data_IF_640182312524
#
_entry.id   IF_640182312524
#
_cell.length_a   1.000
_cell.length_b   1.000
_cell.length_c   1.000
_cell.angle_alpha   90.00
_cell.angle_beta   90.00
_cell.angle_gamma   90.00
#
_symmetry.space_group_name_H-M   'P 1'
#
loop_
_entity.id
_entity.type
_entity.pdbx_description
1 polymer ?
#
# COMPACT_ATOMS: atom_id res chain seq x y z
N UNK A 1 9.89 8.31 14.02
CA UNK A 1 10.09 9.82 13.81
C UNK A 1 9.48 9.71 12.67
N UNK A 2 8.22 10.27 11.91
CA UNK A 2 7.96 10.79 11.00
C UNK A 2 7.08 9.53 9.74
N UNK A 3 6.62 8.69 11.26
CA UNK A 3 6.16 7.46 10.81
C UNK A 3 5.46 6.79 11.86
N UNK A 4 4.64 5.61 11.74
CA UNK A 4 4.30 4.71 12.65
C UNK A 4 4.75 4.59 14.35
N UNK A 5 4.64 4.89 14.90
CA UNK A 5 4.77 4.98 16.73
C UNK A 5 5.10 3.20 17.03
N UNK A 6 4.47 2.06 16.42
CA UNK A 6 4.71 0.76 16.77
C UNK A 6 3.76 0.16 15.63
N UNK A 7 4.03 -1.05 15.61
CA UNK A 7 3.48 -2.31 14.55
C UNK A 7 3.45 -3.56 15.33
N UNK A 8 2.32 -3.84 15.06
CA UNK A 8 1.61 -5.29 15.39
C UNK A 8 2.33 -6.57 14.03
N UNK A 9 3.32 -7.00 14.68
CA UNK A 9 3.48 -8.14 13.74
C UNK A 9 2.45 -9.41 14.04
N UNK A 10 1.91 -10.23 13.18
CA UNK A 10 1.15 -11.51 13.41
C UNK A 10 2.08 -12.60 12.42
N UNK A 11 1.37 -13.71 12.66
CA UNK A 11 1.76 -14.30 11.98
C UNK A 11 1.89 -14.83 10.55
N UNK A 12 2.87 -15.06 9.64
CA UNK A 12 3.02 -14.86 7.74
C UNK A 12 1.94 -14.93 7.07
N UNK A 13 1.52 -13.99 6.37
CA UNK A 13 -0.47 -13.70 5.99
C UNK A 13 -1.46 -13.64 6.92
N UNK A 14 -1.33 -13.59 8.47
CA UNK A 14 -2.33 -13.50 9.37
C UNK A 14 -2.27 -12.27 10.08
N UNK A 15 -3.42 -11.96 10.36
CA UNK A 15 -3.90 -10.51 11.09
C UNK A 15 -3.40 -10.76 12.70
N UNK A 16 -2.30 -9.96 13.52
CA UNK A 16 -2.21 -9.99 14.52
C UNK A 16 -3.39 -10.12 15.68
N UNK A 17 -3.62 -10.16 17.12
CA UNK A 17 -4.79 -10.32 17.65
C UNK A 17 -5.06 -9.33 18.44
N UNK A 18 -6.09 -8.65 18.63
CA UNK A 18 -6.54 -7.24 19.35
C UNK A 18 -5.95 -7.12 20.67
N UNK A 19 -5.80 -8.07 21.18
CA UNK A 19 -4.53 -8.27 22.37
C UNK A 19 -3.04 -7.39 22.05
N UNK A 20 -2.63 -7.68 21.50
CA UNK A 20 -1.45 -7.11 20.72
C UNK A 20 -1.16 -5.64 20.38
N UNK A 21 -2.31 -5.09 19.78
CA UNK A 21 -2.70 -4.13 19.60
C UNK A 21 -3.05 -3.30 20.20
N UNK A 22 -3.73 -3.36 21.53
CA UNK A 22 -4.20 -3.14 22.82
C UNK A 22 -2.74 -2.11 23.36
N UNK A 23 -1.94 -3.74 23.44
CA UNK A 23 -0.47 -3.43 24.22
C UNK A 23 0.37 -2.66 23.23
N UNK A 24 0.56 -2.64 22.30
CA UNK A 24 0.87 -1.56 21.35
C UNK A 24 0.53 -0.18 21.74
N UNK A 25 -0.61 -0.02 21.28
CA UNK A 25 -1.16 1.34 21.55
C UNK A 25 -1.51 1.88 22.65
N UNK A 26 -1.45 0.93 24.36
CA UNK A 26 -0.84 1.80 25.69
C UNK A 26 0.82 1.83 25.76
N UNK A 27 1.96 0.95 24.87
CA UNK A 27 3.11 1.12 25.33
C UNK A 27 3.44 2.37 24.07
N UNK A 28 2.68 3.22 23.39
CA UNK A 28 3.08 4.10 22.13
C UNK A 28 2.40 5.62 22.93
N UNK A 29 1.28 5.58 23.87
CA UNK A 29 0.35 6.44 23.95
C UNK A 29 1.42 7.50 24.71
N UNK A 30 1.00 8.98 24.29
CA UNK A 30 1.25 10.14 24.56
C UNK A 30 -0.15 11.33 25.48
N UNK A 31 -0.81 10.38 25.43
CA UNK A 31 -2.40 10.86 26.09
C UNK A 31 -3.25 11.46 25.22
N UNK A 32 -2.45 11.79 23.38
CA UNK A 32 -3.17 12.26 22.63
C UNK A 32 -4.15 11.26 21.74
N UNK A 33 -4.37 10.39 22.12
CA UNK A 33 -5.09 9.35 21.60
C UNK A 33 -4.45 8.40 20.60
N UNK A 34 -4.78 7.85 19.86
CA UNK A 34 -4.00 6.87 19.19
C UNK A 34 -4.76 6.29 17.24
N UNK A 35 -4.17 6.66 16.42
CA UNK A 35 -4.69 6.00 14.89
C UNK A 35 -4.12 5.08 14.69
N UNK A 36 -5.17 3.67 14.39
CA UNK A 36 -4.88 2.70 13.99
C UNK A 36 -5.08 3.14 11.88
N UNK A 37 -3.97 2.74 11.65
CA UNK A 37 -3.82 2.47 9.95
C UNK A 37 -4.11 1.00 9.65
N UNK A 38 -5.61 0.67 9.64
CA UNK A 38 -5.65 -0.62 9.07
C UNK A 38 -5.74 -0.79 7.37
N UNK A 39 -4.92 -2.20 7.12
CA UNK A 39 -5.30 -2.77 5.61
C UNK A 39 -6.30 -2.84 5.40
N UNK A 40 -7.37 -3.41 4.30
CA UNK A 40 -8.73 -3.63 4.02
C UNK A 40 -8.46 -4.92 3.88
N UNK A 41 -8.83 -5.88 5.20
CA UNK A 41 -8.44 -7.15 4.86
C UNK A 41 -9.10 -7.58 5.79
N UNK A 42 -10.34 -8.78 5.92
CA UNK A 42 -11.57 -8.94 6.94
C UNK A 42 -10.92 -8.97 8.20
N UNK A 43 -9.93 -10.26 8.00
CA UNK A 43 -9.37 -10.17 9.33
C UNK A 43 -8.34 -9.22 10.00
N UNK A 44 -7.74 -8.12 9.53
CA UNK A 44 -7.69 -7.05 9.99
C UNK A 44 -8.58 -5.96 10.30
N UNK A 45 -8.74 -5.94 9.72
CA UNK A 45 -10.62 -5.16 9.81
C UNK A 45 -11.18 -5.19 10.79
N UNK A 46 -12.00 -6.84 11.31
CA UNK A 46 -12.26 -7.19 12.30
C UNK A 46 -11.30 -7.33 13.96
N UNK A 47 -10.27 -7.76 13.56
CA UNK A 47 -9.12 -7.50 14.71
C UNK A 47 -9.07 -6.23 15.46
N UNK A 48 -8.98 -5.09 14.67
CA UNK A 48 -8.76 -3.81 14.71
C UNK A 48 -10.24 -2.96 15.35
N UNK A 49 -11.18 -3.12 14.64
CA UNK A 49 -12.30 -3.01 15.31
C UNK A 49 -12.36 -3.74 16.55
N UNK A 50 -12.09 -4.63 16.90
CA UNK A 50 -12.47 -5.28 18.41
C UNK A 50 -11.55 -4.41 19.61
N UNK A 51 -10.23 -4.44 18.92
CA UNK A 51 -9.32 -3.44 19.06
C UNK A 51 -9.50 -2.53 19.77
N UNK A 52 -10.27 -1.40 18.68
CA UNK A 52 -10.70 0.18 18.85
C UNK A 52 -11.76 -0.03 20.16
N UNK A 53 -12.80 -1.21 20.34
CA UNK A 53 -13.72 -0.87 20.75
C UNK A 53 -13.35 -0.75 22.51
N UNK A 54 -12.44 -1.63 22.36
CA UNK A 54 -11.53 -2.50 23.96
C UNK A 54 -11.24 -0.56 24.48
N UNK A 55 -10.54 0.19 23.77
CA UNK A 55 -10.07 1.35 24.05
C UNK A 55 -10.38 2.42 23.92
N UNK A 56 -10.54 4.08 24.83
CA UNK A 56 -11.22 5.01 24.39
C UNK A 56 -9.99 5.36 23.75
N UNK A 57 -10.44 7.03 22.82
CA UNK A 57 -9.17 7.70 22.44
C UNK A 57 -8.46 7.08 20.70
N UNK A 58 -8.95 5.90 20.67
CA UNK A 58 -8.40 5.31 19.12
C UNK A 58 -9.95 5.59 18.04
N UNK A 59 -8.91 6.36 16.68
CA UNK A 59 -9.21 6.34 15.82
C UNK A 59 -8.60 5.10 14.53
N UNK A 60 -9.48 5.25 13.36
CA UNK A 60 -8.87 4.30 12.50
C UNK A 60 -9.31 4.60 11.71
N UNK A 61 -8.21 4.57 10.18
CA UNK A 61 -8.33 4.62 8.53
C UNK A 61 -7.86 3.43 8.09
N UNK A 62 -8.91 3.12 7.52
CA UNK A 62 -8.65 1.80 6.28
C UNK A 62 -8.54 1.91 5.05
N UNK A 63 -7.40 1.29 5.14
CA UNK A 63 -6.94 1.56 3.79
C UNK A 63 -7.20 0.41 2.91
N UNK A 64 -7.83 1.22 1.22
CA UNK A 64 -8.46 0.00 0.14
C UNK A 64 -7.93 0.69 -1.06
N UNK A 65 -6.55 1.11 -1.54
CA UNK A 65 -6.32 1.62 -2.84
C UNK A 65 -6.14 0.46 -3.96
N UNK A 66 -6.34 -0.80 -3.56
CA UNK A 66 -5.78 -1.85 -4.51
C UNK A 66 -7.61 -1.75 -6.00
N UNK A 67 -6.99 -1.68 -7.08
CA UNK A 67 -8.37 -1.25 -8.34
C UNK A 67 -8.50 -2.31 -8.80
N UNK A 68 -7.94 -3.51 -8.55
CA UNK A 68 -7.95 -4.85 -8.87
C UNK A 68 -9.13 -5.66 -8.73
N UNK A 69 -9.92 -5.37 -7.59
CA UNK A 69 -10.86 -6.34 -7.21
C UNK A 69 -11.54 -5.55 -6.38
N UNK A 70 -13.07 -5.51 -6.41
CA UNK A 70 -14.21 -5.41 -5.85
C UNK A 70 -14.66 -6.04 -4.73
N UNK A 71 -14.52 -7.71 -5.01
CA UNK A 71 -14.52 -8.54 -3.60
C UNK A 71 -13.62 -9.35 -4.22
N UNK A 72 -13.08 -10.26 -2.97
CA UNK A 72 -11.75 -11.11 -2.94
C UNK A 72 -12.54 -12.13 -1.29
N UNK A 73 -12.08 -13.03 -1.81
CA UNK A 73 -11.84 -14.11 -0.70
C UNK A 73 -11.55 -13.97 0.67
N UNK A 74 -11.40 -13.01 0.66
CA UNK A 74 -10.24 -12.62 2.55
C UNK A 74 -11.06 -10.55 2.36
N UNK A 75 -11.75 -10.38 1.51
CA UNK A 75 -11.86 -8.78 1.36
C UNK A 75 -13.75 -9.12 1.13
N UNK A 76 -14.01 -7.88 1.76
CA UNK A 76 -15.78 -7.28 1.30
C UNK A 76 -14.94 -5.55 0.87
N UNK A 77 -15.15 -5.16 -0.88
CA UNK A 77 -14.76 -4.07 -1.00
C UNK A 77 -13.18 -4.14 -1.67
N UNK A 78 -12.27 -3.26 -1.55
CA UNK A 78 -11.30 -3.25 -2.04
C UNK A 78 -9.59 -3.38 -1.06
N UNK A 79 -8.96 -4.41 -2.11
CA UNK A 79 -7.42 -4.53 -0.48
C UNK A 79 -6.86 -3.17 -0.32
N UNK A 80 -5.98 -3.25 1.15
CA UNK A 80 -5.48 -2.19 1.40
C UNK A 80 -4.27 -2.97 0.65
N UNK A 81 -3.45 -2.52 -0.27
CA UNK A 81 -2.09 -2.55 -0.42
C UNK A 81 -1.03 -1.45 -0.45
N UNK A 82 -0.20 -1.55 -1.38
CA UNK A 82 1.28 -0.88 -1.14
C UNK A 82 0.84 0.88 -0.89
N UNK A 83 -0.32 1.16 -1.06
CA UNK A 83 -1.06 2.65 -1.27
C UNK A 83 -0.68 2.84 0.83
N UNK A 84 -0.83 1.79 1.29
CA UNK A 84 -0.66 1.89 3.03
C UNK A 84 0.47 2.83 3.63
N UNK A 85 1.64 2.54 2.79
CA UNK A 85 2.76 2.85 3.50
C UNK A 85 2.71 4.64 2.89
N UNK A 86 1.94 5.24 2.08
CA UNK A 86 1.51 6.57 1.73
C UNK A 86 1.03 6.52 2.61
N UNK A 87 0.06 6.38 3.00
CA UNK A 87 -0.87 7.10 4.49
C UNK A 87 0.17 6.78 5.56
N UNK A 88 1.30 6.32 5.68
CA UNK A 88 1.51 5.47 7.27
C UNK A 88 2.94 6.97 6.78
N UNK A 89 3.59 7.59 5.99
CA UNK A 89 4.47 8.64 6.12
C UNK A 89 3.10 9.84 6.03
N UNK A 90 2.08 10.18 5.53
CA UNK A 90 2.50 11.85 5.41
C UNK A 90 1.39 11.59 6.69
N UNK A 91 0.50 10.38 7.02
CA UNK A 91 -0.47 11.05 8.43
C UNK A 91 0.56 11.27 9.53
N UNK A 92 1.65 9.89 9.40
CA UNK A 92 2.75 9.97 10.37
C UNK A 92 3.44 11.16 10.43
N UNK A 93 4.46 12.25 9.38
CA UNK A 93 4.79 13.48 9.17
C UNK A 93 3.44 14.27 10.29
N UNK A 94 2.12 14.56 10.00
CA UNK A 94 1.57 15.07 10.48
C UNK A 94 1.39 14.96 12.16
N UNK A 95 1.11 13.67 12.50
CA UNK A 95 1.58 13.30 13.75
C UNK A 95 2.82 14.43 14.60
N UNK A 96 3.79 14.10 13.77
CA UNK A 96 5.21 15.02 14.77
C UNK A 96 4.86 16.26 14.44
N UNK A 97 4.03 16.63 13.45
CA UNK A 97 4.21 18.36 13.64
C UNK A 97 2.83 18.86 14.88
N UNK A 98 2.19 17.52 15.51
CA UNK A 98 1.09 17.75 16.75
C UNK A 98 -0.20 17.92 15.78
N UNK A 99 -0.76 17.66 14.91
CA UNK A 99 -2.03 17.44 14.02
C UNK A 99 -2.87 16.42 15.29
N UNK A 100 -3.93 17.51 15.62
CA UNK A 100 -4.87 16.19 16.53
C UNK A 100 -5.51 15.30 15.91
N UNK A 101 -5.80 14.24 16.63
CA UNK A 101 -6.37 12.69 16.12
C UNK A 101 -7.66 12.72 15.29
N UNK A 102 -8.56 13.50 15.65
CA UNK A 102 -9.46 14.13 14.24
C UNK A 102 -9.13 13.94 12.80
N UNK A 103 -8.35 15.12 12.77
CA UNK A 103 -7.71 15.52 11.48
C UNK A 103 -6.85 14.69 11.18
N UNK A 104 -6.15 14.16 11.61
CA UNK A 104 -4.98 12.57 11.64
C UNK A 104 -5.86 11.76 10.49
N UNK A 105 -7.15 11.60 11.28
CA UNK A 105 -8.34 10.57 10.80
C UNK A 105 -8.70 11.06 9.51
N UNK A 106 -8.84 12.20 9.17
CA UNK A 106 -9.01 12.88 8.25
C UNK A 106 -8.00 12.79 7.10
N UNK A 107 -7.30 13.62 7.48
CA UNK A 107 -6.13 13.30 7.04
C UNK A 107 -5.95 12.02 5.73
N UNK A 108 -5.93 10.78 6.39
CA UNK A 108 -5.43 9.51 6.20
C UNK A 108 -6.71 9.28 5.36
N UNK A 109 -7.92 9.22 5.60
CA UNK A 109 -8.93 9.08 4.55
C UNK A 109 -9.38 9.70 3.43
N UNK A 110 -8.55 10.89 3.19
CA UNK A 110 -7.91 12.03 2.07
C UNK A 110 -6.95 11.31 0.92
N UNK A 111 -5.82 11.02 1.99
CA UNK A 111 -4.62 10.11 1.31
C UNK A 111 -4.99 8.64 0.57
N UNK A 112 -5.87 8.05 1.49
CA UNK A 112 -6.06 6.91 1.10
C UNK A 112 -7.07 7.00 -0.39
N UNK A 113 -8.11 8.33 -0.19
CA UNK A 113 -9.21 8.27 -0.93
C UNK A 113 -8.45 8.85 -2.76
N UNK A 114 -6.99 9.54 -2.28
CA UNK A 114 -6.17 10.06 -3.92
C UNK A 114 -5.71 9.11 -3.75
N UNK A 115 -5.41 7.85 -3.41
CA UNK A 115 -4.20 6.82 -3.68
C UNK A 115 -4.84 5.37 -4.10
N UNK A 116 -4.42 4.96 -5.28
CA UNK A 116 -4.53 3.83 -6.23
C UNK A 116 -3.29 2.96 -6.57
N UNK A 117 -4.21 1.54 -6.92
CA UNK A 117 -2.93 0.62 -6.64
C UNK A 117 -2.95 -0.63 -7.30
N UNK A 118 -2.67 -0.94 -8.25
CA UNK A 118 -2.72 -2.65 -9.06
C UNK A 118 -1.30 -3.50 -9.12
N UNK A 119 -1.57 -4.66 -8.93
CA UNK A 119 -0.21 -5.48 -8.92
C UNK A 119 0.14 -6.43 -9.38
N UNK A 120 0.93 -6.75 -10.02
CA UNK A 120 1.01 -8.16 -11.41
C UNK A 120 2.28 -9.02 -10.64
N UNK A 121 1.93 -10.06 -10.89
CA UNK A 121 2.98 -11.17 -10.89
C UNK A 121 3.16 -12.21 -11.48
N UNK A 122 4.65 -12.72 -11.17
CA UNK A 122 5.34 -13.89 -12.24
C UNK A 122 5.35 -14.93 -11.44
N UNK A 123 5.57 -15.32 -10.86
CA UNK A 123 5.40 -16.62 -9.94
C UNK A 123 4.31 -15.64 -8.59
N UNK A 124 4.17 -17.46 -8.05
CA UNK A 124 3.45 -17.02 -6.43
C UNK A 124 4.93 -17.07 -5.14
N UNK A 125 3.95 -16.50 -4.36
CA UNK A 125 4.75 -16.83 -3.06
C UNK A 125 5.00 -18.13 -2.47
N UNK A 126 6.17 -18.90 -1.61
CA UNK A 126 5.93 -19.84 -0.79
C UNK A 126 6.05 -19.30 0.47
N UNK A 127 4.50 -19.78 1.10
CA UNK A 127 4.40 -19.55 2.12
C UNK A 127 4.96 -20.75 3.49
N UNK A 128 6.27 -20.18 4.39
CA UNK A 128 7.16 -21.69 4.88
C UNK A 128 6.23 -22.61 5.44
N UNK A 129 5.32 -22.44 5.75
CA UNK A 129 4.62 -23.65 6.74
C UNK A 129 3.85 -24.00 5.98
N UNK A 130 3.68 -23.69 4.75
CA UNK A 130 2.54 -24.73 3.50
C UNK A 130 4.09 -25.49 2.52
N UNK A 131 5.29 -24.95 2.24
CA UNK A 131 5.92 -25.36 2.22
C UNK A 131 6.32 -25.61 0.01
N UNK A 132 5.25 -24.92 0.04
CA UNK A 132 4.74 -24.94 -1.64
C UNK A 132 4.04 -23.55 -1.77
N UNK A 133 4.23 -22.94 -3.41
CA UNK A 133 3.60 -22.36 -3.55
C UNK A 133 1.77 -22.19 -3.99
N UNK A 134 1.89 -20.57 -3.13
CA UNK A 134 -0.14 -20.30 -2.36
C UNK A 134 -0.69 -20.58 -3.54
N UNK A 135 -0.59 -20.82 -4.93
CA UNK A 135 -1.38 -20.55 -6.53
C UNK A 135 -0.47 -21.17 -7.37
N UNK A 136 -0.61 -21.93 -8.19
CA UNK A 136 0.05 -22.23 -9.35
C UNK A 136 -0.08 -21.47 -10.61
N UNK A 137 0.95 -20.79 -11.13
CA UNK A 137 1.32 -20.37 -12.29
C UNK A 137 2.29 -20.45 -12.94
N UNK A 138 2.04 -21.19 -14.52
CA UNK A 138 3.13 -21.18 -15.65
C UNK A 138 4.25 -20.36 -15.80
N UNK A 139 5.46 -20.80 -16.39
CA UNK A 139 6.49 -20.10 -16.60
C UNK A 139 6.68 -18.94 -17.46
N UNK A 140 5.35 -19.28 -18.24
CA UNK A 140 4.85 -18.27 -19.19
C UNK A 140 3.87 -17.01 -19.16
N UNK A 141 3.19 -17.29 -17.81
CA UNK A 141 2.55 -16.48 -17.65
C UNK A 141 2.45 -15.56 -16.50
N UNK A 142 1.13 -14.63 -16.44
CA UNK A 142 1.36 -13.55 -15.57
C UNK A 142 0.18 -13.55 -14.68
N UNK A 143 0.06 -13.09 -13.45
CA UNK A 143 -1.20 -12.81 -12.93
C UNK A 143 -2.01 -11.37 -12.61
N UNK A 144 -2.67 -10.49 -13.13
CA UNK A 144 -2.90 -9.60 -13.02
C UNK A 144 -3.49 -9.01 -11.47
N UNK A 145 -3.77 -8.59 -10.67
CA UNK A 145 -4.74 -8.00 -9.74
C UNK A 145 -4.37 -8.99 -8.65
N UNK A 146 -2.90 -9.24 -8.13
CA UNK A 146 -2.67 -10.28 -7.15
C UNK A 146 -2.47 -9.28 -5.92
N UNK A 147 -2.89 -10.11 -4.60
CA UNK A 147 -2.73 -9.35 -3.51
C UNK A 147 -1.55 -9.61 -2.62
N UNK A 148 -1.35 -9.04 -1.67
CA UNK A 148 -0.65 -9.07 -0.98
C UNK A 148 0.08 -10.65 -0.25
N UNK A 149 -0.84 -10.76 -0.19
CA UNK A 149 -1.02 -12.33 1.42
C UNK A 149 -1.07 -13.49 0.21
N UNK A 150 -0.47 -13.61 -1.10
CA UNK A 150 -0.33 -14.66 -2.08
C UNK A 150 -2.00 -15.20 -2.67
N UNK A 151 -2.34 -13.84 -2.42
CA UNK A 151 -3.98 -14.49 -3.19
C UNK A 151 -4.36 -14.40 -4.67
N UNK A 152 -4.44 -15.55 -5.34
CA UNK A 152 -4.61 -15.60 -6.88
C UNK A 152 -5.04 -14.10 -7.44
N UNK A 153 -5.12 -13.83 -8.34
CA UNK A 153 -5.05 -12.25 -8.68
C UNK A 153 -6.84 -12.62 -9.57
N UNK A 154 -7.46 -11.45 -10.02
CA UNK A 154 -8.18 -10.77 -10.98
C UNK A 154 -8.30 -12.54 -12.34
N UNK A 155 -7.17 -11.80 -12.75
CA UNK A 155 -7.11 -12.70 -14.17
C UNK A 155 -5.52 -12.76 -14.57
N UNK A 156 -5.00 -14.32 -15.05
CA UNK A 156 -4.26 -15.00 -15.99
C UNK A 156 -4.20 -14.25 -17.44
N UNK A 157 -2.70 -14.07 -17.98
CA UNK A 157 -2.59 -13.81 -18.91
C UNK A 157 -0.84 -14.55 -19.27
N UNK A 158 -0.94 -14.50 -20.49
CA UNK A 158 0.28 -14.95 -20.89
C UNK A 158 1.94 -13.51 -20.60
N UNK A 159 2.73 -13.99 -20.23
CA UNK A 159 4.13 -13.13 -20.30
C UNK A 159 4.01 -11.96 -21.46
N UNK A 160 4.02 -10.66 -21.24
CA UNK A 160 3.73 -9.32 -21.52
C UNK A 160 5.20 -8.94 -21.29
N UNK A 161 5.66 -7.92 -22.90
CA UNK A 161 6.54 -6.65 -22.09
C UNK A 161 6.02 -5.59 -21.26
N UNK A 162 7.42 -5.19 -20.18
CA UNK A 162 7.10 -4.18 -19.42
C UNK A 162 5.99 -2.82 -20.45
N UNK A 163 6.35 -2.39 -21.34
CA UNK A 163 5.35 -1.50 -21.58
C UNK A 163 3.93 -1.76 -21.66
N UNK A 164 3.55 -3.09 -21.99
CA UNK A 164 2.11 -3.45 -22.47
C UNK A 164 1.22 -3.99 -20.78
N UNK A 165 2.34 -4.14 -19.64
CA UNK A 165 1.98 -4.75 -18.47
C UNK A 165 1.75 -3.21 -17.77
N UNK A 166 2.01 -2.35 -17.76
CA UNK A 166 2.42 -1.22 -17.07
C UNK A 166 0.62 -0.11 -17.93
N UNK A 167 0.84 -0.23 -19.55
CA UNK A 167 -0.37 -0.17 -20.16
C UNK A 167 -1.41 -0.31 -18.80
N UNK A 168 -1.77 -1.81 -18.70
CA UNK A 168 -2.93 -2.14 -18.21
C UNK A 168 -2.57 -2.13 -16.88
N UNK A 169 -2.03 -2.14 -16.22
CA UNK A 169 -2.04 -1.36 -14.78
C UNK A 169 -2.59 -0.17 -14.84
N UNK A 170 -1.78 0.78 -15.21
CA UNK A 170 -2.00 2.69 -15.24
C UNK A 170 -3.35 2.56 -15.61
N UNK A 171 -3.84 2.45 -16.68
CA UNK A 171 -5.48 2.27 -17.60
C UNK A 171 -6.19 1.99 -15.79
N UNK A 172 -6.10 0.88 -15.59
CA UNK A 172 -7.06 0.77 -14.74
C UNK A 172 -7.17 1.48 -13.37
N UNK A 173 -5.79 2.45 -12.84
CA UNK A 173 -5.55 3.39 -12.04
C UNK A 173 -6.14 4.38 -12.32
N UNK A 174 -5.63 4.76 -13.73
CA UNK A 174 -6.55 6.22 -14.47
C UNK A 174 -7.72 5.87 -14.56
N UNK A 175 -8.78 5.40 -15.17
CA UNK A 175 -10.04 4.78 -15.34
C UNK A 175 -10.49 4.95 -13.81
N UNK A 176 -9.81 4.07 -12.36
CA UNK A 176 -10.65 4.29 -11.16
C UNK A 176 -10.44 5.88 -10.72
N UNK A 177 -9.33 6.54 -10.89
CA UNK A 177 -9.45 8.11 -10.27
C UNK A 177 -10.10 8.68 -11.40
N UNK A 178 -10.33 9.00 -12.34
CA UNK A 178 -11.20 9.35 -13.04
C UNK A 178 -10.27 11.09 -13.50
N UNK A 179 -11.31 11.93 -13.15
CA UNK A 179 -10.95 13.20 -14.28
C UNK A 179 -10.22 13.59 -12.69
N UNK A 180 -9.96 13.42 -11.36
CA UNK A 180 -9.27 13.49 -10.48
C UNK A 180 -7.61 12.83 -10.95
N UNK A 181 -6.95 12.44 -11.86
CA UNK A 181 -6.06 11.66 -12.59
C UNK A 181 -5.20 13.12 -13.41
N UNK A 182 -5.12 14.02 -12.94
CA UNK A 182 -4.61 15.12 -13.38
C UNK A 182 -3.51 16.09 -11.98
N UNK A 183 -2.40 17.17 -12.47
CA UNK A 183 -1.62 17.50 -11.95
C UNK A 183 -0.99 16.21 -11.17
N UNK A 184 -0.51 17.08 -9.83
CA UNK A 184 1.21 16.78 -9.17
C UNK A 184 0.98 15.04 -8.57
N UNK A 185 1.74 14.32 -8.39
CA UNK A 185 1.22 12.82 -8.10
C UNK A 185 3.09 12.39 -7.73
N UNK A 186 2.80 11.29 -6.47
CA UNK A 186 3.43 10.59 -6.13
C UNK A 186 3.10 9.67 -6.92
N UNK A 187 4.60 8.99 -7.62
CA UNK A 187 4.59 7.23 -8.13
C UNK A 187 5.29 6.55 -7.87
N UNK A 188 4.59 5.69 -7.20
CA UNK A 188 5.30 4.38 -6.63
C UNK A 188 5.21 3.16 -6.87
N UNK A 189 6.58 2.18 -7.16
CA UNK A 189 6.64 1.01 -8.10
C UNK A 189 7.59 0.27 -7.18
N UNK A 190 6.47 -0.68 -6.73
CA UNK A 190 6.88 -1.68 -5.24
C UNK A 190 7.30 -3.07 -5.66
N UNK A 191 8.37 -3.35 -5.34
CA UNK A 191 8.74 -4.93 -5.93
C UNK A 191 8.08 -5.51 -4.79
N UNK A 192 7.33 -7.28 -5.44
CA UNK A 192 6.96 -7.58 -4.70
C UNK A 192 7.75 -8.86 -3.17
N UNK A 193 9.18 -8.70 -3.77
CA UNK A 193 10.33 -9.22 -3.47
C UNK A 193 10.99 -10.09 -4.05
N UNK A 194 10.24 -11.10 -4.91
CA UNK A 194 11.44 -11.53 -6.16
C UNK A 194 11.89 -10.90 -7.23
N UNK A 195 11.23 -9.72 -7.47
CA UNK A 195 12.00 -8.79 -8.52
C UNK A 195 13.17 -7.86 -8.50
N UNK A 196 14.20 -7.99 -9.15
CA UNK A 196 14.93 -7.55 -9.94
C UNK A 196 15.29 -5.56 -9.48
N UNK A 197 15.76 -4.97 -8.70
CA UNK A 197 15.76 -3.75 -8.91
C UNK A 197 15.74 -2.58 -10.01
N UNK A 198 16.15 -3.52 -10.99
CA UNK A 198 16.32 -2.53 -12.31
C UNK A 198 14.99 -3.46 -13.24
N UNK A 199 14.76 -3.72 -13.37
CA UNK A 199 13.11 -4.48 -13.43
C UNK A 199 12.15 -3.40 -13.31
N UNK A 200 11.91 -3.01 -11.86
CA UNK A 200 11.38 -2.27 -11.59
C UNK A 200 11.69 -0.36 -11.58
N UNK A 201 12.81 -0.31 -12.16
CA UNK A 201 13.28 1.04 -13.15
C UNK A 201 12.86 0.95 -14.49
N UNK A 202 12.96 -0.17 -14.26
CA UNK A 202 11.71 -0.21 -16.40
C UNK A 202 11.03 -0.16 -16.20
N UNK A 203 9.95 -0.54 -15.08
CA UNK A 203 8.43 -0.55 -14.76
C UNK A 203 8.02 1.04 -14.53
N UNK A 204 9.03 1.45 -13.42
CA UNK A 204 9.04 2.62 -13.37
C UNK A 204 9.34 3.84 -14.53
N UNK A 205 10.12 3.75 -15.74
CA UNK A 205 10.27 4.51 -16.70
C UNK A 205 8.91 4.06 -17.43
N UNK A 206 8.25 2.84 -17.68
CA UNK A 206 6.82 2.56 -18.30
C UNK A 206 5.77 3.40 -17.86
N UNK A 207 5.73 3.35 -16.81
CA UNK A 207 4.17 4.13 -15.63
C UNK A 207 4.75 5.37 -15.94
N UNK A 208 5.34 5.96 -15.46
CA UNK A 208 5.88 6.82 -16.12
C UNK A 208 5.26 8.28 -16.53
N UNK A 209 5.44 7.08 -18.43
CA UNK A 209 5.33 7.92 -19.75
C UNK A 209 3.76 7.33 -19.38
N UNK A 210 2.96 7.20 -19.49
CA UNK A 210 2.11 6.26 -19.29
C UNK A 210 0.96 7.60 -18.88
N UNK A 211 1.39 7.86 -17.38
CA UNK A 211 0.90 8.87 -16.51
C UNK A 211 0.77 10.62 -17.20
N UNK A 212 2.30 10.35 -17.60
CA UNK A 212 2.95 11.92 -17.94
C UNK A 212 1.65 12.14 -19.44
N UNK A 213 1.05 11.68 -20.47
CA UNK A 213 0.44 11.72 -21.54
C UNK A 213 -0.92 11.89 -20.85
N UNK A 214 -1.41 11.70 -19.86
CA UNK A 214 -2.45 11.70 -19.77
C UNK A 214 -2.72 12.67 -18.64
N UNK A 215 -1.80 13.47 -18.49
CA UNK A 215 -1.73 15.36 -17.72
C UNK A 215 -1.46 14.44 -15.85
N UNK A 216 -1.08 13.95 -15.56
CA UNK A 216 -0.41 13.44 -14.62
C UNK A 216 1.26 14.10 -14.23
N UNK A 217 1.74 14.82 -13.53
CA UNK A 217 2.74 15.36 -13.25
C UNK A 217 3.43 14.47 -11.99
N UNK A 218 3.79 13.69 -12.53
CA UNK A 218 5.09 12.86 -11.41
C UNK A 218 6.11 13.70 -10.87
N UNK A 219 5.73 14.48 -9.63
CA UNK A 219 6.41 14.89 -9.07
C UNK A 219 7.40 14.53 -7.62
N UNK A 220 7.01 13.27 -7.38
CA UNK A 220 7.87 12.35 -6.24
C UNK A 220 7.57 11.02 -7.33
N UNK A 221 8.57 10.06 -6.47
CA UNK A 221 8.54 8.90 -6.69
C UNK A 221 9.62 7.88 -5.60
N UNK A 222 9.00 6.99 -5.30
CA UNK A 222 9.28 5.34 -4.54
C UNK A 222 9.98 4.66 -6.00
N UNK A 223 10.71 3.84 -5.67
CA UNK A 223 10.93 2.64 -6.74
C UNK A 223 12.07 1.71 -5.19
N UNK A 224 11.16 0.61 -5.05
CA UNK A 224 12.44 -0.60 -4.53
C UNK A 224 11.21 -1.54 -3.78
N UNK A 225 11.53 -2.48 -3.20
CA UNK A 225 10.80 -3.61 -2.08
C UNK A 225 10.34 -3.20 -1.27
N UNK A 226 8.97 -2.58 -1.07
CA UNK A 226 9.24 -1.76 1.01
C UNK A 226 7.17 -2.88 1.47
N UNK A 227 6.04 -3.04 0.59
CA UNK A 227 5.47 -3.96 0.94
C UNK A 227 5.55 -5.28 0.12
N UNK A 228 5.70 -5.87 0.63
CA UNK A 228 6.44 -7.15 0.02
C UNK A 228 4.93 -8.73 0.03
N UNK A 229 5.48 -9.63 -1.10
CA UNK A 229 4.73 -10.88 -0.68
C UNK A 229 5.71 -11.93 -0.75
N UNK A 230 6.61 -12.03 0.41
CA UNK A 230 7.48 -13.08 0.47
C UNK A 230 8.68 -13.08 -0.73
N UNK A 231 8.48 -14.28 -1.34
CA UNK A 231 9.80 -14.22 -2.19
C UNK A 231 8.72 -14.13 -3.89
N UNK A 232 7.90 -13.43 -4.00
CA UNK A 232 6.85 -13.28 -4.95
C UNK A 232 7.53 -12.43 -6.36
N UNK A 233 8.33 -12.62 -6.97
CA UNK A 233 8.16 -12.06 -8.15
C UNK A 233 7.20 -11.20 -8.83
N UNK A 234 7.29 -10.42 -9.32
CA UNK A 234 6.14 -9.12 -9.66
C UNK A 234 6.69 -7.55 -8.95
N UNK A 235 5.51 -6.80 -9.55
CA UNK A 235 5.50 -5.46 -8.39
C UNK A 235 3.96 -5.04 -8.78
N UNK A 236 3.61 -3.87 -7.74
CA UNK A 236 2.73 -3.20 -7.81
C UNK A 236 3.09 -1.56 -8.25
N UNK A 237 2.16 -0.71 -8.91
CA UNK A 237 2.02 0.56 -9.36
C UNK A 237 0.99 1.11 -8.15
N UNK A 238 1.87 2.06 -7.65
CA UNK A 238 0.63 2.92 -7.13
C UNK A 238 0.76 4.55 -7.76
N UNK A 239 -0.38 5.10 -7.72
CA UNK A 239 -0.34 6.62 -8.08
C UNK A 239 -1.01 7.38 -6.78
N UNK A 240 -0.44 8.53 -6.29
CA UNK A 240 -1.16 8.97 -4.87
C UNK A 240 -1.23 10.76 -5.86
N UNK A 241 -2.57 11.11 -5.98
CA UNK A 241 -2.44 12.45 -5.73
C UNK A 241 -2.08 13.57 -5.33
N UNK A 242 -1.06 14.38 -5.12
CA UNK A 242 -0.58 15.30 -4.33
C UNK A 242 -1.30 16.46 -4.36
N UNK A 243 -1.16 17.35 -3.64
CA UNK A 243 -1.65 18.79 -3.20
C UNK A 243 -0.46 19.28 -2.15
N UNK A 244 -0.38 20.66 -2.02
CA UNK A 244 0.54 21.00 -1.61
C UNK A 244 1.17 20.59 0.09
N UNK A 245 -0.15 20.63 0.80
CA UNK A 245 -0.25 19.90 2.04
C UNK A 245 0.29 18.81 2.12
N UNK A 246 -0.07 17.87 1.32
CA UNK A 246 0.39 16.21 1.25
C UNK A 246 1.77 16.19 0.55
N UNK A 247 1.96 16.99 -0.40
CA UNK A 247 3.08 17.20 -1.02
C UNK A 247 4.55 17.97 0.56
N UNK A 248 4.13 18.65 1.20
CA UNK A 248 4.90 18.84 2.45
C UNK A 248 5.14 17.44 3.34
N UNK A 249 4.25 16.93 3.61
CA UNK A 249 3.83 16.38 4.57
C UNK A 249 4.90 15.02 4.09
N UNK A 250 5.05 14.82 2.80
CA UNK A 250 5.72 13.71 2.13
C UNK A 250 7.38 13.61 2.32
N UNK A 251 7.52 15.46 2.29
CA UNK A 251 9.00 15.52 2.04
C UNK A 251 9.32 15.76 3.66
N UNK A 252 8.36 15.81 4.24
CA UNK A 252 8.81 16.18 5.70
C UNK A 252 9.81 14.94 6.42
N UNK A 253 11.08 15.31 7.40
CA UNK A 253 12.10 14.35 7.26
C UNK A 253 11.21 13.13 7.95
N UNK A 254 11.87 11.94 7.98
CA UNK A 254 11.47 10.47 8.18
C UNK A 254 13.11 9.43 8.68
N UNK A 255 12.66 8.96 9.56
CA UNK A 255 13.91 8.05 10.20
C UNK A 255 13.28 6.59 10.75
N UNK A 256 12.93 5.78 9.26
CA UNK A 256 12.71 4.58 9.76
C UNK A 256 14.22 3.64 9.43
N UNK A 257 13.74 3.12 9.48
CA UNK A 257 14.17 1.50 9.05
C UNK A 257 14.23 1.08 7.40
N UNK A 258 13.53 1.18 6.56
CA UNK A 258 13.27 1.62 5.68
C UNK A 258 13.27 3.24 4.21
N UNK A 259 12.71 3.59 4.88
CA UNK A 259 12.59 5.59 4.50
C UNK A 259 13.36 6.19 5.68
N UNK A 260 14.14 7.14 4.89
CA UNK A 260 15.07 8.03 5.81
C UNK A 260 15.44 8.90 4.64
N UNK A 261 15.28 10.03 5.04
CA UNK A 261 15.76 11.52 4.33
C UNK A 261 15.51 12.59 5.23
N UNK A 262 15.95 14.02 5.05
CA UNK A 262 15.56 15.15 5.62
C UNK A 262 16.20 15.34 6.99
N UNK A 263 17.44 14.64 7.02
CA UNK A 263 18.14 14.91 8.04
C UNK A 263 19.33 15.96 7.82
#
# INVERSE_FOLDING_TARGET
HGMLDAACPGQVFTSPTPDQMLAAAQAVDTGAGCLFIVKNYEGDVMNFDMAAEMSDGVLQVVTNDDVAVENSSYTTGRRGVAGTLVVEKIVGAAAEQGMPLPELKALGDRVNAATRSMGVALTSCTVPAAGRPTFDIGHNEMEFGVGIHGEPGRRRDDLKGADAIAEEICTAILGDLGDRAWGPALLFVNGFGGTPSMELYLMYNSARKIFEKRGVTVTRSLVGSYVTSLDMAGCSITLTMLEDETTALWDAPVHTAALRWGM
#
